data_IF_809165475730
#
_entry.id   IF_809165475730
#
_cell.length_a   1.000
_cell.length_b   1.000
_cell.length_c   1.000
_cell.angle_alpha   90.00
_cell.angle_beta   90.00
_cell.angle_gamma   90.00
#
_symmetry.space_group_name_H-M   'P 1'
#
loop_
_entity.id
_entity.type
_entity.pdbx_description
1 polymer ?
#
# COMPACT_ATOMS: atom_id res chain seq x y z
N UNK A 1 -75.87 -30.49 96.13
CA UNK A 1 -74.62 -31.30 95.53
C UNK A 1 -73.66 -30.73 95.07
N UNK A 2 -72.42 -31.18 95.77
CA UNK A 2 -71.08 -32.34 95.96
C UNK A 2 -70.10 -31.57 94.66
N UNK A 3 -69.01 -30.96 95.59
CA UNK A 3 -68.13 -31.40 95.86
C UNK A 3 -66.60 -31.96 94.89
N UNK A 4 -65.98 -31.47 94.54
CA UNK A 4 -64.51 -32.25 94.21
C UNK A 4 -63.34 -31.45 94.47
N UNK A 5 -62.94 -32.23 95.76
CA UNK A 5 -61.39 -31.16 96.23
C UNK A 5 -60.20 -32.17 95.11
N UNK A 6 -59.90 -31.42 94.71
CA UNK A 6 -57.83 -32.47 95.04
C UNK A 6 -57.02 -31.34 95.11
N UNK A 7 -55.91 -32.21 96.02
CA UNK A 7 -54.72 -31.93 96.92
C UNK A 7 -54.16 -30.96 96.12
N UNK A 8 -52.98 -30.45 96.81
CA UNK A 8 -51.84 -29.65 96.77
C UNK A 8 -50.62 -30.73 95.66
N UNK A 9 -49.94 -29.99 94.99
CA UNK A 9 -48.26 -30.94 95.12
C UNK A 9 -47.53 -29.36 95.07
N UNK A 10 -46.56 -28.91 95.92
CA UNK A 10 -45.46 -28.06 96.18
C UNK A 10 -44.40 -28.24 95.05
N UNK A 11 -44.38 -27.49 94.06
CA UNK A 11 -43.13 -28.10 93.69
C UNK A 11 -41.84 -26.74 93.83
N UNK A 12 -40.92 -27.36 94.30
CA UNK A 12 -39.96 -26.43 94.56
C UNK A 12 -38.89 -26.45 93.24
N UNK A 13 -37.66 -25.60 93.05
CA UNK A 13 -36.49 -25.34 92.15
C UNK A 13 -37.12 -25.39 91.03
N UNK A 14 -36.28 -24.42 89.57
CA UNK A 14 -35.37 -23.65 90.35
C UNK A 14 -35.64 -22.35 89.35
N UNK A 15 -34.78 -20.80 89.87
CA UNK A 15 -34.08 -19.32 89.25
C UNK A 15 -32.74 -19.69 88.97
N UNK A 16 -32.26 -19.00 88.19
CA UNK A 16 -33.09 -18.69 86.90
C UNK A 16 -31.92 -19.68 85.56
N UNK A 17 -31.99 -19.00 84.26
CA UNK A 17 -30.98 -18.44 83.23
C UNK A 17 -31.42 -17.33 82.42
N UNK A 18 -31.14 -16.00 82.98
CA UNK A 18 -31.22 -14.37 82.47
C UNK A 18 -30.10 -15.69 80.88
N UNK A 19 -30.56 -15.58 79.68
CA UNK A 19 -30.64 -15.38 78.41
C UNK A 19 -29.57 -13.77 78.44
N UNK A 20 -28.19 -13.84 78.54
CA UNK A 20 -27.72 -12.62 77.68
C UNK A 20 -28.08 -12.44 77.03
N UNK A 21 -28.59 -11.24 76.69
CA UNK A 21 -29.02 -10.75 75.32
C UNK A 21 -27.40 -10.81 74.91
N UNK A 22 -26.82 -11.32 73.97
CA UNK A 22 -25.41 -11.17 73.27
C UNK A 22 -25.77 -9.58 72.61
N UNK A 23 -25.00 -9.30 73.36
CA UNK A 23 -24.37 -7.13 72.99
C UNK A 23 -23.92 -7.52 72.00
N UNK A 24 -24.69 -7.41 70.45
CA UNK A 24 -23.94 -7.75 69.64
C UNK A 24 -22.99 -6.00 69.80
N UNK A 25 -21.86 -6.21 69.76
CA UNK A 25 -21.17 -5.21 70.01
C UNK A 25 -20.88 -4.02 68.96
N UNK A 26 -21.86 -3.17 68.70
CA UNK A 26 -21.90 -2.57 67.69
C UNK A 26 -20.67 -1.96 67.14
N UNK A 27 -19.66 -1.91 67.43
CA UNK A 27 -18.28 -1.25 67.35
C UNK A 27 -17.52 -2.45 66.36
N UNK A 28 -17.38 -3.38 67.08
CA UNK A 28 -17.25 -4.79 65.96
C UNK A 28 -17.45 -4.68 64.81
N UNK A 29 -18.93 -4.86 64.61
CA UNK A 29 -19.93 -5.16 63.71
C UNK A 29 -19.85 -3.99 62.42
N UNK A 30 -19.34 -2.43 63.20
CA UNK A 30 -19.30 -1.47 62.25
C UNK A 30 -18.13 -0.94 61.46
N UNK A 31 -16.88 -1.62 62.25
CA UNK A 31 -15.39 -1.67 61.95
C UNK A 31 -15.26 -3.02 61.04
N UNK A 32 -15.89 -4.34 60.78
CA UNK A 32 -15.82 -5.08 59.70
C UNK A 32 -16.47 -4.49 58.29
N UNK A 33 -17.53 -4.06 58.26
CA UNK A 33 -18.53 -3.39 57.81
C UNK A 33 -17.56 -2.40 57.11
N UNK A 34 -17.41 -1.51 57.89
CA UNK A 34 -15.83 -0.33 57.64
C UNK A 34 -14.77 -0.82 56.58
N UNK A 35 -13.71 -1.85 56.94
CA UNK A 35 -12.61 -2.57 56.59
C UNK A 35 -13.34 -3.17 55.18
N UNK A 36 -14.14 -4.14 55.17
CA UNK A 36 -14.62 -4.76 53.84
C UNK A 36 -14.98 -3.57 52.86
N UNK A 37 -15.92 -2.62 53.37
CA UNK A 37 -16.22 -1.23 52.23
C UNK A 37 -14.89 -0.15 51.87
N UNK A 38 -14.05 -0.29 52.79
CA UNK A 38 -13.10 0.48 52.36
C UNK A 38 -12.16 -0.29 51.29
N UNK A 39 -11.78 -2.16 51.93
CA UNK A 39 -10.93 -2.53 50.58
C UNK A 39 -11.81 -2.72 49.30
N UNK A 40 -13.26 -2.85 49.28
CA UNK A 40 -13.73 -2.68 47.86
C UNK A 40 -13.34 -1.73 47.03
N UNK A 41 -13.58 -0.64 48.12
CA UNK A 41 -13.43 1.06 47.38
C UNK A 41 -11.55 0.84 46.93
N UNK A 42 -11.00 0.51 47.49
CA UNK A 42 -9.37 0.53 47.31
C UNK A 42 -9.32 -0.41 45.93
N UNK A 43 -9.77 -1.55 46.02
CA UNK A 43 -9.83 -2.46 44.88
C UNK A 43 -10.66 -1.81 43.40
N UNK A 44 -11.59 -1.39 43.53
CA UNK A 44 -12.40 -0.64 42.39
C UNK A 44 -11.83 0.57 41.74
N UNK A 45 -10.74 1.35 42.92
CA UNK A 45 -10.19 2.47 42.63
C UNK A 45 -8.74 2.03 41.83
N UNK A 46 -8.50 1.03 42.88
CA UNK A 46 -7.25 0.49 42.07
C UNK A 46 -7.70 -0.22 40.41
N UNK A 47 -8.81 -0.66 39.88
CA UNK A 47 -9.19 -1.57 38.82
C UNK A 47 -9.98 -0.22 37.92
N UNK A 48 -10.05 0.84 38.30
CA UNK A 48 -10.65 1.83 37.71
C UNK A 48 -9.22 2.99 37.17
N UNK A 49 -7.81 2.73 37.68
CA UNK A 49 -6.73 3.61 37.59
C UNK A 49 -6.17 2.79 36.46
N UNK A 50 -6.48 1.09 36.50
CA UNK A 50 -5.91 0.51 35.49
C UNK A 50 -6.65 0.21 34.03
N UNK A 51 -8.11 0.70 34.60
CA UNK A 51 -8.75 0.83 33.29
C UNK A 51 -8.47 2.37 32.09
N UNK A 52 -8.35 3.15 33.47
CA UNK A 52 -7.88 4.20 32.42
C UNK A 52 -6.26 4.95 31.55
N UNK A 53 -5.36 3.42 32.14
CA UNK A 53 -4.34 3.94 31.62
C UNK A 53 -4.48 2.80 30.59
N UNK A 54 -4.93 1.90 30.64
CA UNK A 54 -5.35 0.93 29.51
C UNK A 54 -6.18 1.23 28.50
N UNK A 55 -7.13 2.49 28.83
CA UNK A 55 -7.91 2.67 27.76
C UNK A 55 -7.04 3.92 26.88
N UNK A 56 -5.98 4.82 28.01
CA UNK A 56 -4.96 5.77 27.41
C UNK A 56 -4.18 5.16 26.41
N UNK A 57 -3.55 3.81 26.26
CA UNK A 57 -2.86 2.72 25.44
C UNK A 57 -3.95 2.81 24.50
N UNK A 58 -4.98 2.17 24.86
CA UNK A 58 -5.65 2.00 23.40
C UNK A 58 -6.08 2.97 22.37
N UNK A 59 -6.13 4.41 23.31
CA UNK A 59 -6.42 5.60 22.21
C UNK A 59 -5.30 6.11 21.71
N UNK A 60 -4.26 5.97 22.45
CA UNK A 60 -2.98 6.32 22.04
C UNK A 60 -2.79 5.63 20.48
N UNK A 61 -2.58 4.45 21.15
CA UNK A 61 -2.60 3.21 19.58
C UNK A 61 -3.53 3.62 18.15
N UNK A 62 -4.64 3.69 18.58
CA UNK A 62 -5.81 4.38 17.84
C UNK A 62 -5.19 5.64 17.06
N UNK A 63 -5.02 6.68 17.53
CA UNK A 63 -4.15 8.13 17.32
C UNK A 63 -3.14 7.87 16.22
N UNK A 64 -1.94 7.14 17.11
CA UNK A 64 -0.77 6.93 16.15
C UNK A 64 -1.27 6.03 14.51
N UNK A 65 -1.88 4.77 15.07
CA UNK A 65 -2.51 4.51 13.77
C UNK A 65 -3.07 4.79 13.03
N UNK A 66 -3.87 6.02 13.08
CA UNK A 66 -4.76 6.90 12.25
C UNK A 66 -3.70 7.85 11.80
N UNK A 67 -3.07 8.61 12.66
CA UNK A 67 -1.64 9.26 11.69
C UNK A 67 -0.75 8.66 10.68
N UNK A 68 -0.41 7.48 10.84
CA UNK A 68 0.20 6.26 9.87
C UNK A 68 -0.82 6.58 8.63
N UNK A 69 -1.74 6.02 9.18
CA UNK A 69 -2.58 5.71 7.74
C UNK A 69 -2.70 7.17 7.00
N UNK A 70 -2.77 8.38 7.53
CA UNK A 70 -2.76 9.58 7.09
C UNK A 70 -1.90 9.93 5.85
N UNK A 71 -1.04 9.67 6.80
CA UNK A 71 1.00 10.22 6.12
C UNK A 71 0.51 8.93 4.64
N UNK A 72 0.43 7.80 4.73
CA UNK A 72 0.54 6.85 4.03
C UNK A 72 -0.47 7.25 2.71
N UNK A 73 -1.66 7.69 2.98
CA UNK A 73 -2.65 8.31 2.21
C UNK A 73 -2.01 9.68 1.42
N UNK A 74 -1.82 10.38 2.42
CA UNK A 74 -0.77 11.70 1.55
C UNK A 74 -0.16 11.56 0.66
N UNK A 75 0.79 10.46 0.82
CA UNK A 75 1.97 10.30 0.32
C UNK A 75 1.57 9.46 -1.20
N UNK A 76 0.57 8.45 -1.23
CA UNK A 76 -0.06 8.01 -2.10
C UNK A 76 -0.20 9.03 -3.43
N UNK A 77 -1.41 9.86 -2.76
CA UNK A 77 -1.64 10.96 -3.59
C UNK A 77 -0.83 11.89 -3.93
N UNK A 78 0.49 12.43 -3.39
CA UNK A 78 1.71 13.30 -3.91
C UNK A 78 1.65 12.04 -5.00
N UNK A 79 2.26 11.37 -4.89
CA UNK A 79 2.83 10.30 -5.45
C UNK A 79 2.17 9.81 -6.86
N UNK A 80 0.97 9.84 -6.68
CA UNK A 80 -0.02 10.00 -8.00
C UNK A 80 -0.10 10.95 -8.80
N UNK A 81 -0.03 12.27 -7.72
CA UNK A 81 0.04 13.54 -8.66
C UNK A 81 1.09 13.90 -9.42
N UNK A 82 2.56 13.14 -8.72
CA UNK A 82 3.74 13.50 -9.59
C UNK A 82 3.86 12.45 -10.83
N UNK A 83 3.29 11.42 -10.75
CA UNK A 83 3.12 10.42 -12.07
C UNK A 83 2.23 11.10 -13.36
N UNK A 84 1.06 11.78 -12.65
CA UNK A 84 0.27 12.51 -13.64
C UNK A 84 0.68 13.66 -14.17
N UNK A 85 1.28 13.91 -13.42
CA UNK A 85 2.26 15.54 -14.01
C UNK A 85 3.36 15.05 -14.92
N UNK A 86 4.16 13.98 -14.75
CA UNK A 86 4.81 13.03 -15.86
C UNK A 86 4.26 12.70 -16.95
N UNK A 87 3.00 12.31 -17.11
CA UNK A 87 2.49 11.11 -18.17
C UNK A 87 1.77 12.93 -18.86
N UNK A 88 1.44 14.31 -18.43
CA UNK A 88 0.80 15.32 -19.11
C UNK A 88 1.56 16.18 -19.77
N UNK A 89 3.01 15.96 -19.34
CA UNK A 89 4.24 16.92 -19.82
C UNK A 89 4.86 15.86 -21.26
N UNK A 90 4.38 14.66 -21.73
CA UNK A 90 5.22 13.92 -22.53
C UNK A 90 4.05 13.82 -23.38
N UNK A 91 2.37 13.79 -23.37
CA UNK A 91 1.28 13.84 -23.91
C UNK A 91 2.08 14.78 -25.43
N UNK A 92 1.97 16.09 -24.92
CA UNK A 92 2.41 16.67 -27.00
C UNK A 92 3.32 16.65 -27.77
N UNK A 93 4.71 15.87 -27.29
CA UNK A 93 5.40 15.03 -27.69
C UNK A 93 5.20 14.17 -28.44
N UNK A 94 4.30 13.22 -27.39
CA UNK A 94 3.32 11.62 -28.12
C UNK A 94 3.04 11.64 -29.12
N UNK A 95 1.64 12.87 -29.18
CA UNK A 95 0.82 13.17 -30.07
C UNK A 95 1.41 13.33 -31.52
N UNK A 96 2.80 14.37 -31.13
CA UNK A 96 3.09 14.37 -32.46
C UNK A 96 4.15 13.45 -33.11
N UNK A 97 5.29 12.23 -32.21
CA UNK A 97 5.79 11.71 -32.54
C UNK A 97 4.55 10.42 -33.48
N UNK A 98 3.68 10.21 -33.10
CA UNK A 98 2.78 9.40 -33.64
C UNK A 98 2.18 10.20 -34.58
N UNK A 99 1.50 10.87 -35.28
CA UNK A 99 1.49 11.64 -36.00
C UNK A 99 2.61 11.40 -37.41
N UNK A 100 3.97 11.51 -37.25
CA UNK A 100 5.12 11.14 -37.86
C UNK A 100 5.90 9.90 -37.84
N UNK A 101 5.54 8.87 -37.29
CA UNK A 101 6.37 7.49 -37.13
C UNK A 101 5.21 6.35 -36.95
N UNK A 102 3.74 6.59 -36.31
CA UNK A 102 2.76 5.36 -36.54
C UNK A 102 2.49 5.11 -34.99
N UNK A 103 3.78 5.16 -34.48
CA UNK A 103 3.33 4.66 -32.46
C UNK A 103 2.78 5.29 -32.20
N UNK A 104 1.40 4.42 -31.52
CA UNK A 104 0.25 5.55 -30.78
C UNK A 104 1.13 5.87 -29.45
N UNK A 105 -0.01 7.02 -29.66
CA UNK A 105 0.61 8.05 -28.27
C UNK A 105 0.59 7.42 -26.95
N UNK A 106 -0.47 6.50 -26.92
CA UNK A 106 -0.40 5.84 -25.60
C UNK A 106 0.38 4.73 -25.23
N UNK A 107 1.20 4.22 -26.52
CA UNK A 107 1.64 2.91 -26.35
C UNK A 107 3.19 3.85 -26.22
N UNK A 108 3.31 4.62 -26.41
CA UNK A 108 4.59 5.36 -26.35
C UNK A 108 4.82 5.96 -25.41
N UNK A 109 3.91 6.51 -24.45
CA UNK A 109 3.50 7.33 -22.88
C UNK A 109 3.38 6.26 -21.79
N UNK A 110 2.89 4.52 -22.15
CA UNK A 110 3.14 3.63 -20.98
C UNK A 110 3.96 2.86 -21.07
N UNK A 111 4.81 2.63 -22.43
CA UNK A 111 6.43 2.56 -22.35
C UNK A 111 7.26 3.50 -21.52
N UNK A 112 6.87 4.75 -21.76
CA UNK A 112 8.14 5.71 -20.81
C UNK A 112 7.66 6.06 -19.87
N UNK A 113 6.70 5.83 -19.16
CA UNK A 113 6.36 5.57 -17.73
C UNK A 113 6.70 4.12 -17.20
N UNK A 114 6.63 3.34 -17.66
CA UNK A 114 6.91 2.03 -17.22
C UNK A 114 8.55 1.64 -17.22
N UNK A 115 8.87 2.07 -18.12
CA UNK A 115 10.89 1.67 -18.09
C UNK A 115 11.44 2.92 -17.68
N UNK A 116 10.82 4.05 -17.09
CA UNK A 116 11.49 5.14 -16.47
C UNK A 116 10.76 5.19 -15.25
N UNK A 117 9.73 4.57 -14.50
CA UNK A 117 9.51 4.78 -13.27
C UNK A 117 8.74 6.35 -12.97
N UNK A 118 7.68 6.85 -14.23
CA UNK A 118 7.50 7.85 -14.52
C UNK A 118 8.19 9.52 -14.74
N UNK A 119 9.96 8.69 -15.48
CA UNK A 119 10.63 9.73 -15.38
C UNK A 119 11.41 9.72 -14.04
N UNK A 120 11.14 8.43 -12.95
CA UNK A 120 12.27 8.88 -11.99
C UNK A 120 13.27 7.90 -11.92
N UNK A 121 13.38 7.13 -12.66
CA UNK A 121 14.67 6.13 -12.63
C UNK A 121 15.57 7.36 -13.06
N UNK A 122 16.99 6.36 -12.52
CA UNK A 122 18.34 7.17 -12.18
C UNK A 122 18.87 7.62 -14.08
N UNK A 123 18.04 6.28 -14.83
CA UNK A 123 18.52 6.49 -15.81
C UNK A 123 17.64 7.44 -16.74
N UNK A 124 16.35 7.62 -16.74
CA UNK A 124 15.07 8.59 -17.06
C UNK A 124 15.83 9.86 -16.40
N UNK A 125 15.91 10.10 -15.47
CA UNK A 125 16.02 11.31 -14.79
C UNK A 125 17.80 12.13 -14.78
N UNK A 126 18.61 11.57 -14.78
CA UNK A 126 19.81 12.13 -15.06
C UNK A 126 20.36 11.96 -16.42
N UNK A 127 19.99 10.75 -17.44
CA UNK A 127 20.57 10.85 -18.33
C UNK A 127 19.47 10.70 -19.70
N UNK A 128 18.33 10.80 -19.27
CA UNK A 128 17.31 11.39 -20.34
C UNK A 128 16.38 9.67 -21.12
N UNK A 129 17.10 9.21 -20.82
CA UNK A 129 16.70 7.65 -21.15
C UNK A 129 15.56 7.42 -20.59
N UNK A 130 14.19 7.30 -21.36
CA UNK A 130 13.04 6.98 -20.69
C UNK A 130 12.83 5.49 -21.24
N UNK A 131 13.18 5.09 -21.74
CA UNK A 131 12.67 3.93 -22.40
C UNK A 131 13.75 2.48 -22.40
N UNK A 132 14.83 2.66 -21.83
CA UNK A 132 15.67 1.84 -21.60
C UNK A 132 16.94 1.72 -22.88
N UNK A 133 16.68 1.99 -23.84
CA UNK A 133 17.71 1.95 -24.60
C UNK A 133 18.89 1.86 -24.68
N UNK A 134 19.32 0.73 -24.97
CA UNK A 134 20.40 -0.06 -25.03
C UNK A 134 21.30 0.32 -26.25
N UNK A 135 22.76 0.64 -25.81
CA UNK A 135 23.81 0.95 -26.89
C UNK A 135 24.80 0.17 -27.11
N UNK A 136 26.09 0.35 -28.19
CA UNK A 136 26.86 -0.55 -28.32
C UNK A 136 27.62 -0.33 -27.31
N UNK A 137 28.71 -1.49 -27.18
CA UNK A 137 29.73 -1.14 -25.74
C UNK A 137 30.90 -0.35 -26.28
N UNK A 138 31.03 0.26 -27.43
CA UNK A 138 31.73 1.30 -28.16
C UNK A 138 31.32 2.61 -28.15
N UNK A 139 29.97 3.04 -27.73
CA UNK A 139 29.41 3.91 -27.73
C UNK A 139 30.56 5.05 -26.61
N UNK A 140 30.79 5.98 -27.00
CA UNK A 140 31.35 7.00 -25.70
C UNK A 140 30.89 7.67 -24.73
N UNK A 141 29.74 8.07 -24.99
CA UNK A 141 28.49 8.72 -24.59
C UNK A 141 27.47 7.83 -23.42
N UNK A 142 27.77 6.12 -23.92
CA UNK A 142 26.59 5.05 -23.03
C UNK A 142 27.22 5.20 -21.93
N UNK A 143 26.30 4.85 -20.57
CA UNK A 143 26.28 4.64 -19.55
C UNK A 143 26.14 2.90 -19.07
N UNK A 144 26.86 2.79 -18.13
CA UNK A 144 26.42 1.42 -17.40
C UNK A 144 25.55 1.74 -16.36
N UNK A 145 24.29 0.31 -15.91
CA UNK A 145 23.68 0.55 -15.35
C UNK A 145 23.19 -1.50 -14.81
N UNK A 146 22.79 -0.98 -13.74
CA UNK A 146 22.02 -2.81 -13.78
C UNK A 146 20.62 -2.74 -13.92
N UNK A 147 19.99 -3.81 -14.54
CA UNK A 147 18.78 -4.08 -15.19
C UNK A 147 18.82 -5.80 -14.72
N UNK A 148 17.30 -5.59 -14.88
CA UNK A 148 16.69 -7.50 -14.60
C UNK A 148 16.57 -8.01 -15.85
N UNK A 149 16.80 -8.95 -16.54
CA UNK A 149 16.63 -9.72 -17.75
C UNK A 149 15.90 -11.52 -17.28
N UNK A 150 15.17 -11.39 -18.27
CA UNK A 150 14.13 -12.61 -17.94
C UNK A 150 15.15 -13.87 -18.66
N UNK A 151 15.70 -14.85 -18.00
CA UNK A 151 16.29 -16.01 -18.88
C UNK A 151 15.98 -17.03 -18.02
N UNK A 152 15.62 -18.08 -19.23
CA UNK A 152 15.83 -19.79 -18.23
C UNK A 152 14.18 -19.37 -17.08
N UNK A 153 13.36 -18.97 -17.38
CA UNK A 153 12.39 -18.48 -16.47
C UNK A 153 12.73 -18.20 -14.99
N UNK A 154 13.96 -17.57 -15.18
CA UNK A 154 14.15 -16.74 -13.72
C UNK A 154 15.09 -15.38 -14.35
N UNK A 155 14.52 -14.26 -13.20
CA UNK A 155 15.07 -12.45 -13.29
C UNK A 155 16.87 -12.58 -13.37
N UNK A 156 17.49 -12.41 -13.77
CA UNK A 156 18.79 -12.16 -13.32
C UNK A 156 19.09 -10.69 -13.75
N UNK A 157 19.96 -10.53 -12.72
CA UNK A 157 20.56 -9.01 -12.26
C UNK A 157 21.57 -9.01 -13.61
N UNK A 158 21.74 -8.20 -14.35
CA UNK A 158 22.85 -7.71 -14.98
C UNK A 158 23.56 -6.09 -15.41
N UNK A 159 24.60 -5.97 -15.83
CA UNK A 159 25.00 -5.11 -15.89
C UNK A 159 24.72 -4.71 -17.57
N UNK A 160 24.41 -3.88 -18.12
CA UNK A 160 24.50 -3.35 -19.41
C UNK A 160 24.75 -1.72 -19.69
N UNK A 161 24.65 -1.36 -21.05
CA UNK A 161 24.69 0.05 -21.31
C UNK A 161 23.73 0.25 -22.26
N UNK A 162 23.52 1.68 -21.73
CA UNK A 162 22.46 2.48 -22.25
C UNK A 162 22.72 3.93 -22.61
N UNK A 163 22.46 4.07 -23.48
CA UNK A 163 22.05 5.50 -24.29
C UNK A 163 21.99 6.65 -23.72
N UNK A 164 22.61 7.73 -23.72
CA UNK A 164 22.55 9.16 -22.79
C UNK A 164 21.64 9.99 -24.21
N UNK A 165 20.47 10.46 -23.75
CA UNK A 165 19.89 11.59 -24.64
C UNK A 165 20.15 13.14 -24.00
N UNK A 166 20.11 13.89 -24.78
CA UNK A 166 20.18 15.70 -24.61
C UNK A 166 18.56 15.92 -23.82
N UNK A 167 17.89 15.12 -23.64
CA UNK A 167 16.77 15.52 -23.66
C UNK A 167 15.28 14.56 -23.36
N UNK A 168 14.34 14.40 -22.60
CA UNK A 168 13.56 13.54 -22.82
C UNK A 168 13.00 13.58 -24.33
N UNK A 169 12.31 14.86 -24.77
CA UNK A 169 11.74 14.63 -25.95
C UNK A 169 13.01 13.58 -27.07
N UNK A 170 14.58 14.08 -26.97
CA UNK A 170 15.19 13.09 -27.92
C UNK A 170 15.33 11.51 -27.82
N UNK A 171 14.63 11.29 -26.40
CA UNK A 171 14.25 10.28 -26.29
C UNK A 171 13.32 9.67 -26.61
N UNK A 172 12.31 9.91 -26.57
CA UNK A 172 10.98 10.21 -27.25
C UNK A 172 11.26 9.49 -28.76
N UNK A 173 11.66 10.57 -29.12
CA UNK A 173 12.09 10.45 -30.72
C UNK A 173 12.54 9.60 -31.42
N UNK A 174 14.25 9.26 -30.48
CA UNK A 174 15.00 7.91 -30.72
C UNK A 174 14.06 6.81 -30.75
N UNK A 175 12.68 7.03 -29.35
CA UNK A 175 12.30 5.72 -29.32
C UNK A 175 11.02 5.29 -30.95
N UNK A 176 10.49 6.39 -31.05
CA UNK A 176 9.84 6.07 -32.27
C UNK A 176 10.54 5.96 -33.46
N UNK A 177 11.29 6.77 -33.78
CA UNK A 177 12.75 6.67 -35.08
C UNK A 177 12.80 5.14 -35.15
N UNK A 178 13.43 3.99 -33.59
CA UNK A 178 13.41 2.37 -33.39
C UNK A 178 12.70 1.87 -34.03
N UNK A 179 11.01 2.09 -33.77
CA UNK A 179 9.87 1.55 -33.85
C UNK A 179 9.59 1.51 -35.29
N UNK A 180 9.73 2.75 -35.44
CA UNK A 180 9.46 3.20 -37.31
C UNK A 180 10.29 2.34 -38.53
N UNK A 181 11.75 3.01 -38.01
CA UNK A 181 12.89 2.09 -38.95
C UNK A 181 13.53 0.73 -38.62
N UNK A 182 13.05 -0.09 -37.45
CA UNK A 182 13.47 -1.27 -37.09
C UNK A 182 15.26 -0.99 -36.46
N UNK A 183 15.76 -1.95 -36.62
CA UNK A 183 17.21 -2.17 -35.84
C UNK A 183 18.18 -1.98 -37.14
N UNK A 184 19.45 -1.46 -36.98
CA UNK A 184 20.63 -1.66 -38.03
C UNK A 184 20.35 -2.91 -38.92
N UNK A 185 20.41 -3.89 -38.25
CA UNK A 185 20.35 -5.00 -38.87
C UNK A 185 19.21 -5.69 -39.16
N UNK A 186 17.76 -5.31 -38.64
CA UNK A 186 16.44 -5.77 -39.39
C UNK A 186 15.74 -4.71 -39.67
N UNK A 187 15.51 -3.68 -40.25
CA UNK A 187 14.54 -2.99 -40.49
C UNK A 187 12.79 -2.91 -40.05
N UNK A 188 12.68 -4.58 -40.36
CA UNK A 188 11.47 -4.76 -40.35
C UNK A 188 10.68 -5.36 -38.85
N UNK A 189 11.95 -5.29 -37.98
CA UNK A 189 12.11 -5.68 -36.51
C UNK A 189 11.29 -5.11 -35.88
N UNK A 190 10.45 -4.30 -35.77
CA UNK A 190 9.08 -3.82 -34.85
C UNK A 190 7.98 -3.67 -35.59
N UNK A 191 8.39 -4.22 -37.29
CA UNK A 191 7.01 -4.26 -38.31
C UNK A 191 5.38 -4.73 -37.51
N UNK A 192 5.54 -5.48 -36.61
CA UNK A 192 4.51 -5.92 -35.90
C UNK A 192 3.55 -5.34 -35.34
N UNK A 193 4.64 -3.98 -34.70
CA UNK A 193 3.98 -2.94 -33.96
C UNK A 193 3.47 -2.04 -34.86
N UNK A 194 3.94 -1.72 -36.16
CA UNK A 194 3.13 -0.50 -36.66
C UNK A 194 1.75 -1.09 -37.76
N UNK A 195 1.68 -2.55 -37.58
CA UNK A 195 0.85 -3.22 -38.60
C UNK A 195 -0.68 -3.27 -37.14
N UNK A 196 0.01 -2.66 -36.35
CA UNK A 196 -1.48 -3.02 -35.27
C UNK A 196 -2.24 -1.69 -34.90
N UNK A 197 -3.72 -1.38 -35.24
CA UNK A 197 -4.75 -0.79 -35.35
C UNK A 197 -5.21 0.09 -34.21
N UNK A 198 -4.69 -0.98 -33.09
CA UNK A 198 -4.92 0.15 -31.56
C UNK A 198 -3.69 -0.36 -30.53
N UNK A 199 -4.27 0.16 -29.59
CA UNK A 199 -3.21 -0.22 -28.43
C UNK A 199 -2.79 -1.55 -27.86
N UNK A 200 -3.87 -2.36 -28.36
CA UNK A 200 -3.42 -3.77 -27.44
C UNK A 200 -2.50 -4.82 -28.70
N UNK A 201 -2.86 -4.09 -30.18
CA UNK A 201 -2.43 -4.84 -31.16
C UNK A 201 -1.25 -4.22 -31.35
N UNK A 202 -0.70 -2.88 -31.46
CA UNK A 202 0.82 -2.69 -30.85
C UNK A 202 1.36 -3.06 -29.64
N UNK A 203 1.04 -3.46 -28.31
CA UNK A 203 1.72 -3.85 -27.18
C UNK A 203 1.63 -5.21 -27.67
N UNK A 204 0.90 -6.44 -27.99
CA UNK A 204 1.56 -7.49 -28.40
C UNK A 204 2.51 -7.31 -29.42
N UNK A 205 2.32 -6.56 -30.54
CA UNK A 205 4.05 -6.50 -31.51
C UNK A 205 5.08 -6.37 -30.79
N UNK A 206 5.26 -4.99 -29.94
CA UNK A 206 6.04 -5.09 -29.11
C UNK A 206 6.82 -6.42 -28.42
N UNK A 207 5.82 -7.12 -27.66
CA UNK A 207 6.18 -8.80 -26.94
C UNK A 207 6.67 -9.09 -28.21
N UNK A 208 5.95 -10.01 -29.47
CA UNK A 208 6.43 -10.69 -30.44
C UNK A 208 7.69 -10.27 -31.25
N UNK A 209 8.10 -8.46 -31.29
CA UNK A 209 9.37 -8.34 -31.61
C UNK A 209 10.69 -8.46 -30.56
N UNK A 210 10.13 -8.81 -29.46
CA UNK A 210 11.06 -9.04 -28.67
C UNK A 210 11.97 -8.13 -27.78
N UNK A 211 11.16 -7.07 -27.79
CA UNK A 211 11.48 -5.56 -27.31
C UNK A 211 12.02 -5.92 -26.07
N UNK A 212 10.90 -6.46 -24.87
CA UNK A 212 11.93 -7.17 -23.60
C UNK A 212 11.80 -8.31 -23.72
N UNK A 213 12.61 -9.08 -22.73
CA UNK A 213 12.60 -10.33 -22.09
C UNK A 213 11.51 -10.60 -20.70
N UNK A 214 10.79 -9.63 -20.52
CA UNK A 214 9.33 -10.11 -19.98
C UNK A 214 8.48 -10.93 -20.88
N UNK A 215 7.99 -12.07 -20.08
CA UNK A 215 6.69 -12.62 -20.98
C UNK A 215 5.74 -12.36 -20.94
N UNK A 216 5.48 -10.75 -20.11
CA UNK A 216 3.54 -10.61 -19.43
C UNK A 216 4.33 -9.08 -19.89
N UNK A 217 5.14 -8.70 -20.72
CA UNK A 217 5.10 -7.39 -21.16
C UNK A 217 4.19 -6.51 -21.83
N UNK A 218 3.61 -7.38 -23.09
CA UNK A 218 2.23 -6.56 -23.65
C UNK A 218 1.04 -5.99 -22.89
N UNK A 219 1.13 -7.35 -21.57
CA UNK A 219 0.10 -7.27 -20.84
C UNK A 219 0.22 -5.94 -20.05
N UNK A 220 1.49 -5.19 -19.02
CA UNK A 220 1.99 -4.61 -18.57
C UNK A 220 1.62 -3.52 -19.22
N UNK A 221 1.87 -3.21 -20.68
CA UNK A 221 1.94 -1.85 -21.13
C UNK A 221 0.01 -1.82 -21.69
N UNK A 222 -0.86 -2.50 -21.53
CA UNK A 222 -2.49 -2.48 -21.67
C UNK A 222 -2.37 -2.02 -20.49
N UNK A 223 -2.10 -2.87 -19.32
CA UNK A 223 -2.48 -2.22 -17.74
C UNK A 223 -2.41 -0.89 -17.35
N UNK A 224 -1.10 -0.26 -17.72
CA UNK A 224 -0.12 0.97 -17.88
C UNK A 224 -1.77 1.91 -18.57
N UNK A 225 -1.53 1.57 -20.03
CA UNK A 225 -2.65 2.63 -20.52
C UNK A 225 -4.22 2.56 -20.00
N UNK A 226 -4.74 1.56 -19.83
CA UNK A 226 -6.02 1.31 -18.90
C UNK A 226 -5.89 2.19 -17.78
N UNK A 227 -5.01 1.76 -16.71
CA UNK A 227 -4.89 2.42 -15.51
C UNK A 227 -4.67 4.08 -15.55
N UNK A 228 -3.69 4.46 -16.91
CA UNK A 228 -4.11 6.06 -16.75
C UNK A 228 -4.56 6.54 -17.83
N UNK A 229 -5.72 5.62 -18.53
CA UNK A 229 -6.64 5.93 -19.59
C UNK A 229 -5.87 6.67 -20.94
N UNK A 230 -4.84 6.53 -21.10
CA UNK A 230 -3.78 6.89 -22.42
C UNK A 230 -4.48 7.08 -23.13
N UNK A 231 -5.38 5.97 -23.73
CA UNK A 231 -5.71 6.05 -24.84
C UNK A 231 -6.88 7.24 -25.37
N UNK A 232 -6.64 8.31 -24.28
CA UNK A 232 -7.53 8.81 -24.84
C UNK A 232 -6.86 10.03 -25.42
N UNK A 233 -5.87 9.89 -25.37
CA UNK A 233 -4.86 10.68 -26.03
C UNK A 233 -4.04 10.36 -27.58
N UNK A 234 -4.34 8.87 -27.53
CA UNK A 234 -4.35 8.54 -29.53
C UNK A 234 -5.45 9.20 -30.60
N UNK A 235 -4.51 9.58 -31.31
CA UNK A 235 -4.79 10.97 -32.80
C UNK A 235 -5.70 10.00 -33.70
N UNK A 236 -6.61 10.40 -34.88
CA UNK A 236 -6.72 9.16 -35.51
C UNK A 236 -5.10 9.52 -36.26
N UNK A 237 -5.12 8.22 -36.91
CA UNK A 237 -3.89 7.69 -38.00
C UNK A 237 -4.28 7.95 -39.44
#
# INVERSE_FOLDING_TARGET
MAKKKKRKLFKFKKRPTRRKKRKTNYKQAWNRFKTDFLQKIGILSIFFVIFTLLSGIVIYRWVDTANQRHGELMQREVDYEQRIGFIESIVPISQRLQRQYGVLASVSMAQAALESDFGRSQLGAEYNNLYGVKTDATDPDGVDFQTLEYFDDEWVEITDRFKVYPSWEASMEGHAILINEGTSWDPTFYQAVLNGDNYVEQANGLQESGYATDPTYADKIIEMIETYELNQYDQPI
#
